data_IF_700500182834
#
_entry.id   IF_700500182834
#
_cell.length_a   1.000
_cell.length_b   1.000
_cell.length_c   1.000
_cell.angle_alpha   90.00
_cell.angle_beta   90.00
_cell.angle_gamma   90.00
#
_symmetry.space_group_name_H-M   'P 1'
#
loop_
_entity.id
_entity.type
_entity.pdbx_description
1 polymer ?
#
# COMPACT_ATOMS: atom_id res chain seq x y z
N UNK A 1 -15.94 -26.60 17.36
CA UNK A 1 -15.96 -26.41 16.65
C UNK A 1 -14.55 -24.94 17.18
N UNK A 2 -15.40 -24.43 18.50
CA UNK A 2 -13.76 -23.73 19.21
C UNK A 2 -12.81 -24.46 19.01
N UNK A 3 -12.44 -25.54 18.92
CA UNK A 3 -10.99 -26.53 19.61
C UNK A 3 -10.43 -26.27 18.28
N UNK A 4 -10.86 -25.88 17.26
CA UNK A 4 -10.35 -26.23 15.45
C UNK A 4 -9.73 -24.62 15.22
N UNK A 5 -10.61 -23.38 15.57
CA UNK A 5 -10.09 -22.49 15.59
C UNK A 5 -8.69 -21.94 17.02
N UNK A 6 -8.80 -22.57 17.82
CA UNK A 6 -7.86 -23.01 18.59
C UNK A 6 -6.55 -23.46 18.57
N UNK A 7 -6.55 -24.19 17.44
CA UNK A 7 -5.15 -24.91 17.35
C UNK A 7 -4.69 -23.81 16.28
N UNK A 8 -5.12 -23.11 15.21
CA UNK A 8 -4.61 -22.33 14.03
C UNK A 8 -4.11 -20.93 15.10
N UNK A 9 -4.97 -20.36 15.51
CA UNK A 9 -4.39 -19.43 16.44
C UNK A 9 -3.50 -19.59 17.18
N UNK A 10 -3.21 -20.39 18.23
CA UNK A 10 -2.06 -21.42 18.66
C UNK A 10 -0.90 -21.28 18.19
N UNK A 11 -0.64 -21.52 16.90
CA UNK A 11 0.29 -21.97 16.05
C UNK A 11 0.86 -20.50 15.60
N UNK A 12 0.13 -18.96 16.00
CA UNK A 12 0.26 -18.03 15.34
C UNK A 12 1.63 -17.33 16.51
N UNK A 13 1.66 -17.91 17.52
CA UNK A 13 1.69 -17.39 18.81
C UNK A 13 2.90 -18.20 19.07
N UNK A 14 3.42 -19.50 18.79
CA UNK A 14 4.10 -20.17 19.38
C UNK A 14 5.56 -19.93 18.13
N UNK A 15 5.63 -19.61 17.63
CA UNK A 15 6.49 -18.53 16.88
C UNK A 15 7.26 -17.39 17.37
N UNK A 16 8.25 -17.52 17.94
CA UNK A 16 8.73 -15.98 18.10
C UNK A 16 9.57 -15.60 17.10
N UNK A 17 9.76 -14.22 17.01
CA UNK A 17 9.53 -13.65 15.08
C UNK A 17 9.07 -13.83 14.34
N UNK A 18 7.55 -14.28 14.11
CA UNK A 18 6.98 -14.82 12.80
C UNK A 18 6.86 -13.92 12.20
N UNK A 19 6.80 -12.15 12.28
CA UNK A 19 6.91 -11.09 10.92
C UNK A 19 8.20 -11.66 10.35
N UNK A 20 9.11 -11.24 11.33
CA UNK A 20 11.02 -11.45 10.56
C UNK A 20 10.84 -12.99 9.92
N UNK A 21 10.00 -14.18 10.46
CA UNK A 21 10.24 -15.40 9.69
C UNK A 21 9.50 -15.25 8.17
N UNK A 22 8.13 -14.39 8.41
CA UNK A 22 7.33 -14.34 6.95
C UNK A 22 8.11 -13.81 5.78
N UNK A 23 9.05 -13.22 6.33
CA UNK A 23 9.96 -12.74 4.95
C UNK A 23 11.06 -14.00 4.52
N UNK A 24 11.12 -14.60 5.34
CA UNK A 24 12.31 -16.31 5.19
C UNK A 24 10.88 -17.20 4.13
N UNK A 25 9.95 -17.03 5.31
CA UNK A 25 8.87 -18.09 4.59
C UNK A 25 7.97 -17.60 3.12
N UNK A 26 8.26 -16.54 2.92
CA UNK A 26 7.66 -15.73 1.26
C UNK A 26 8.65 -14.91 0.68
N UNK A 27 9.79 -15.54 0.29
CA UNK A 27 11.07 -14.86 -0.51
C UNK A 27 10.42 -13.83 -1.50
N UNK A 28 9.45 -14.04 -2.30
CA UNK A 28 8.51 -12.90 -3.18
C UNK A 28 8.75 -11.61 -2.32
N UNK A 29 8.09 -12.07 -1.17
CA UNK A 29 7.59 -10.57 -0.29
C UNK A 29 9.03 -10.18 0.16
N UNK A 30 9.81 -11.19 0.48
CA UNK A 30 11.49 -10.03 0.64
C UNK A 30 11.93 -9.40 -0.65
N UNK A 31 11.82 -10.13 -1.58
CA UNK A 31 12.60 -9.06 -2.71
C UNK A 31 11.56 -8.17 -2.97
N UNK A 32 10.25 -8.13 -3.16
CA UNK A 32 9.45 -6.96 -2.93
C UNK A 32 10.30 -5.70 -2.41
N UNK A 33 10.01 -6.04 -0.86
CA UNK A 33 10.75 -5.20 -0.13
C UNK A 33 11.80 -4.61 -0.32
N UNK A 34 13.15 -5.55 -0.57
CA UNK A 34 14.22 -5.56 -0.87
C UNK A 34 14.29 -4.71 -2.05
N UNK A 35 13.78 -4.51 -3.15
CA UNK A 35 13.37 -3.87 -4.72
C UNK A 35 12.79 -2.40 -4.23
N UNK A 36 11.95 -2.47 -3.08
CA UNK A 36 10.95 -0.89 -2.59
C UNK A 36 11.88 -0.44 -1.83
N UNK A 37 12.78 -0.87 -0.77
CA UNK A 37 13.86 0.17 -0.32
C UNK A 37 14.87 0.41 -1.01
N UNK A 38 15.39 -0.26 -2.14
CA UNK A 38 16.88 -0.06 -3.09
C UNK A 38 16.09 1.33 -3.93
N UNK A 39 14.86 1.43 -4.30
CA UNK A 39 13.84 1.98 -5.07
C UNK A 39 14.25 3.55 -4.75
N UNK A 40 13.90 3.38 -3.46
CA UNK A 40 13.85 5.30 -2.44
C UNK A 40 15.24 5.03 -2.28
N UNK A 41 15.94 4.79 -2.18
CA UNK A 41 17.09 5.07 -1.79
C UNK A 41 17.54 5.47 -2.96
N UNK A 42 17.64 5.03 -4.33
CA UNK A 42 17.90 5.53 -5.85
C UNK A 42 17.43 6.38 -5.72
N UNK A 43 16.18 6.89 -5.78
CA UNK A 43 15.25 7.80 -5.89
C UNK A 43 15.63 9.31 -5.01
N UNK A 44 15.83 8.86 -3.73
CA UNK A 44 16.31 9.72 -2.96
C UNK A 44 18.10 10.66 -3.47
N UNK A 45 18.48 9.23 -3.61
CA UNK A 45 19.91 9.27 -4.05
C UNK A 45 20.09 10.35 -4.83
N UNK A 46 19.18 10.15 -6.08
CA UNK A 46 19.18 10.69 -7.77
C UNK A 46 18.84 12.31 -7.70
N UNK A 47 17.73 12.49 -6.82
CA UNK A 47 17.29 13.51 -6.71
C UNK A 47 18.71 14.62 -5.54
N UNK A 48 19.09 13.90 -4.49
CA UNK A 48 20.06 14.93 -4.03
C UNK A 48 21.37 15.43 -5.20
N UNK A 49 22.00 14.18 -5.65
CA UNK A 49 22.80 14.22 -6.19
C UNK A 49 22.89 14.74 -8.32
N UNK A 50 21.44 15.11 -8.54
CA UNK A 50 21.06 15.70 -9.91
C UNK A 50 19.62 16.70 -9.57
N UNK A 51 19.98 18.00 -9.46
CA UNK A 51 19.60 19.08 -8.96
C UNK A 51 18.53 19.20 -10.03
N UNK A 52 18.83 18.96 -11.37
CA UNK A 52 18.02 18.92 -12.88
C UNK A 52 16.92 17.90 -12.67
N UNK A 53 16.98 16.70 -12.09
CA UNK A 53 15.55 15.41 -12.48
C UNK A 53 14.95 15.38 -11.94
N UNK A 54 13.91 15.69 -12.38
CA UNK A 54 12.60 15.45 -12.17
C UNK A 54 12.43 13.55 -11.33
N UNK A 55 13.04 13.33 -12.01
CA UNK A 55 12.30 11.72 -12.17
C UNK A 55 12.60 11.04 -11.18
N UNK A 56 13.69 11.49 -9.96
CA UNK A 56 13.98 10.68 -8.83
C UNK A 56 12.84 10.19 -7.52
N UNK A 57 11.76 11.59 -7.74
CA UNK A 57 10.50 11.38 -7.27
C UNK A 57 9.74 10.21 -7.39
N UNK A 58 9.94 9.90 -8.80
CA UNK A 58 8.83 8.43 -9.15
C UNK A 58 9.44 7.75 -8.82
N UNK A 59 10.67 7.18 -8.76
CA UNK A 59 11.67 6.00 -7.93
C UNK A 59 11.12 6.17 -6.67
N UNK A 60 11.12 6.57 -6.10
CA UNK A 60 11.15 6.98 -4.69
C UNK A 60 9.80 6.84 -4.63
N UNK A 61 8.66 7.33 -4.92
CA UNK A 61 7.35 7.00 -4.51
C UNK A 61 7.38 5.66 -5.16
N UNK A 62 7.32 5.08 -6.48
CA UNK A 62 7.14 3.68 -6.66
C UNK A 62 7.94 3.10 -5.44
N UNK A 63 8.88 2.97 -5.51
CA UNK A 63 9.30 2.52 -3.83
C UNK A 63 8.54 2.07 -2.55
N UNK A 64 8.82 3.29 -2.18
CA UNK A 64 7.60 3.81 -1.11
C UNK A 64 6.28 2.66 -0.99
N UNK A 65 5.84 2.73 -2.18
CA UNK A 65 4.73 1.86 -2.48
C UNK A 65 4.55 0.70 -2.32
N UNK A 66 5.58 0.12 -3.55
CA UNK A 66 6.35 -1.17 -3.50
C UNK A 66 6.76 -2.30 -1.26
N UNK A 67 7.38 -0.67 -0.83
CA UNK A 67 7.74 -1.47 0.50
C UNK A 67 6.51 -1.27 1.34
N UNK A 68 5.44 -0.44 1.10
CA UNK A 68 3.93 -0.66 2.37
C UNK A 68 3.63 -1.90 2.03
N UNK A 69 3.24 -1.87 0.52
CA UNK A 69 2.92 -3.05 0.46
C UNK A 69 3.32 -4.58 0.75
N UNK A 70 4.57 -4.57 1.07
CA UNK A 70 5.18 -5.30 0.62
C UNK A 70 5.32 -5.64 2.52
N UNK A 71 5.44 -4.91 3.41
CA UNK A 71 5.41 -4.61 5.19
C UNK A 71 3.61 -4.93 5.26
N UNK A 72 2.58 -4.55 4.38
CA UNK A 72 1.21 -4.78 5.01
C UNK A 72 0.94 -6.26 4.66
N UNK A 73 1.34 -6.90 3.54
CA UNK A 73 1.32 -8.34 2.98
C UNK A 73 2.16 -9.65 4.15
N UNK A 74 3.10 -9.03 4.92
CA UNK A 74 4.13 -9.60 5.99
C UNK A 74 3.14 -9.76 6.83
N UNK A 75 2.59 -8.86 7.35
CA UNK A 75 1.74 -8.74 8.50
C UNK A 75 0.12 -9.38 8.58
N UNK A 76 -0.24 -9.25 7.27
CA UNK A 76 -1.93 -9.87 7.33
C UNK A 76 -1.51 -11.67 6.51
N UNK A 77 -0.48 -11.47 5.93
CA UNK A 77 -0.38 -13.30 5.17
C UNK A 77 0.08 -13.96 6.14
N UNK A 78 -0.02 -15.74 5.65
CA UNK A 78 0.27 -16.47 6.41
C UNK A 78 -0.14 -17.09 7.96
N UNK A 79 -1.18 -16.40 7.94
CA UNK A 79 -2.06 -16.38 9.29
C UNK A 79 -1.58 -15.83 10.45
N UNK A 80 -0.90 -14.94 9.73
CA UNK A 80 0.03 -13.85 10.86
C UNK A 80 -1.16 -13.00 11.41
N UNK A 81 -1.30 -12.65 13.11
CA UNK A 81 -2.32 -11.80 13.40
C UNK A 81 -1.49 -10.72 13.32
N UNK A 82 -2.49 -9.57 12.50
CA UNK A 82 -2.16 -8.09 12.20
C UNK A 82 -2.77 -7.49 13.76
N UNK A 83 -3.47 -7.84 14.19
CA UNK A 83 -3.98 -6.90 15.85
C UNK A 83 -3.77 -7.96 16.91
N UNK A 84 -2.48 -8.12 17.37
CA UNK A 84 -2.42 -9.38 18.15
C UNK A 84 -3.34 -8.76 19.66
N UNK A 85 -3.76 -9.59 20.45
CA UNK A 85 -4.50 -9.14 21.56
C UNK A 85 -2.95 -9.83 22.52
N UNK A 86 -2.97 -9.17 23.37
CA UNK A 86 -2.41 -9.05 25.04
C UNK A 86 -2.91 -9.69 26.05
N UNK A 87 -3.85 -10.00 25.84
CA UNK A 87 -4.90 -10.71 26.96
C UNK A 87 -5.03 -12.26 27.00
N UNK A 88 -5.70 -13.06 25.24
CA UNK A 88 -5.38 -13.75 24.96
C UNK A 88 -5.24 -14.06 23.73
N UNK A 89 -4.10 -15.31 23.29
CA UNK A 89 -3.56 -15.59 21.69
C UNK A 89 -4.77 -15.46 21.34
N UNK A 90 -5.74 -16.44 21.17
CA UNK A 90 -6.97 -16.51 20.93
C UNK A 90 -7.77 -15.40 20.28
N UNK A 91 -7.97 -14.46 20.74
CA UNK A 91 -8.57 -13.61 20.67
C UNK A 91 -7.84 -12.50 19.54
N UNK A 92 -6.89 -12.92 19.08
CA UNK A 92 -5.90 -12.12 17.87
C UNK A 92 -6.44 -12.13 16.46
N UNK A 93 -6.50 -11.24 16.11
CA UNK A 93 -6.89 -10.85 14.86
C UNK A 93 -6.58 -11.03 13.65
N UNK A 94 -6.83 -12.13 13.01
CA UNK A 94 -6.03 -12.14 11.38
C UNK A 94 -6.93 -12.25 10.24
N UNK A 95 -6.47 -12.22 8.87
CA UNK A 95 -7.72 -12.00 7.85
C UNK A 95 -8.37 -13.27 7.97
N UNK A 96 -8.47 -14.82 8.05
CA UNK A 96 -9.00 -15.40 8.59
C UNK A 96 -10.00 -15.23 9.18
N UNK A 97 -9.84 -14.66 10.46
CA UNK A 97 -11.48 -14.55 11.48
C UNK A 97 -12.10 -13.16 11.68
N UNK A 98 -11.65 -12.14 10.70
CA UNK A 98 -11.97 -10.92 10.80
C UNK A 98 -12.10 -10.73 9.23
N UNK A 99 -12.61 -11.42 8.48
CA UNK A 99 -12.95 -11.24 7.30
C UNK A 99 -14.71 -10.82 7.48
N UNK A 100 -15.07 -9.72 6.33
CA UNK A 100 -16.00 -9.59 6.32
C UNK A 100 -17.11 -11.07 5.81
N UNK A 101 -17.94 -11.28 5.45
CA UNK A 101 -19.21 -12.24 5.03
C UNK A 101 -18.39 -12.11 3.35
N UNK A 102 -18.84 -12.98 2.85
CA UNK A 102 -18.76 -13.23 1.40
C UNK A 102 -19.47 -12.44 0.43
N UNK A 103 -20.56 -11.88 1.14
CA UNK A 103 -21.16 -11.29 -0.09
C UNK A 103 -20.35 -9.93 0.16
N UNK A 104 -20.12 -9.37 1.34
CA UNK A 104 -19.22 -8.54 1.41
C UNK A 104 -18.15 -8.33 0.57
N UNK A 105 -16.99 -8.90 1.13
CA UNK A 105 -15.58 -9.32 0.23
C UNK A 105 -16.19 -9.64 -1.56
N UNK A 106 -17.40 -10.06 -2.08
CA UNK A 106 -17.63 -10.08 -3.28
C UNK A 106 -17.91 -8.24 -3.92
N UNK A 107 -18.44 -7.79 -3.56
CA UNK A 107 -19.21 -6.56 -3.46
C UNK A 107 -17.79 -5.23 -3.01
N UNK A 108 -17.16 -5.76 -2.60
CA UNK A 108 -15.80 -4.66 -2.00
C UNK A 108 -14.88 -5.11 -3.41
N UNK A 109 -14.89 -6.41 -3.76
CA UNK A 109 -14.33 -6.69 -5.20
C UNK A 109 -14.38 -6.02 -6.18
N UNK A 110 -16.23 -5.89 -6.94
CA UNK A 110 -17.00 -5.24 -7.93
C UNK A 110 -16.35 -3.55 -7.80
N UNK A 111 -16.82 -3.03 -6.67
CA UNK A 111 -15.95 -1.71 -6.55
C UNK A 111 -15.00 -1.83 -6.28
N UNK A 112 -14.30 -2.04 -6.25
CA UNK A 112 -12.41 -2.12 -6.30
C UNK A 112 -12.21 -2.19 -8.13
N UNK A 113 -12.85 -2.47 -8.78
CA UNK A 113 -12.83 -2.74 -10.25
C UNK A 113 -12.83 -1.42 -10.90
N UNK A 114 -13.71 -0.56 -10.23
CA UNK A 114 -13.99 0.63 -10.73
C UNK A 114 -12.88 1.77 -10.54
N UNK A 115 -12.18 1.46 -9.49
CA UNK A 115 -11.17 1.89 -8.87
C UNK A 115 -10.33 2.81 -9.88
N UNK A 116 -9.95 1.94 -11.08
CA UNK A 116 -9.02 2.28 -11.96
C UNK A 116 -9.63 3.50 -12.81
N UNK A 117 -10.99 2.98 -13.11
CA UNK A 117 -11.31 4.24 -13.86
C UNK A 117 -11.82 5.48 -13.22
N UNK A 118 -12.06 5.75 -11.94
CA UNK A 118 -12.10 7.05 -11.69
C UNK A 118 -10.76 7.68 -11.66
N UNK A 119 -9.45 7.04 -11.38
CA UNK A 119 -7.98 7.33 -11.06
C UNK A 119 -7.84 7.56 -12.91
N UNK A 120 -8.46 6.68 -13.49
CA UNK A 120 -8.51 7.26 -15.17
C UNK A 120 -8.66 8.46 -15.33
N UNK A 121 -9.84 8.95 -14.48
CA UNK A 121 -10.72 9.88 -15.20
C UNK A 121 -9.84 11.21 -14.26
N UNK A 122 -9.09 11.24 -12.84
CA UNK A 122 -8.64 11.72 -12.37
C UNK A 122 -7.16 12.23 -13.20
N UNK A 123 -6.58 11.55 -13.62
CA UNK A 123 -5.45 11.53 -14.58
C UNK A 123 -5.53 12.23 -15.89
N UNK A 124 -6.90 12.29 -16.52
CA UNK A 124 -7.31 13.05 -17.28
C UNK A 124 -7.75 14.22 -17.35
N UNK A 125 -8.28 14.46 -16.07
CA UNK A 125 -9.00 15.96 -16.09
C UNK A 125 -7.49 16.23 -15.55
N UNK A 126 -6.40 15.81 -14.28
CA UNK A 126 -5.54 16.77 -14.37
C UNK A 126 -4.29 17.54 -15.41
N UNK A 127 -4.59 16.19 -16.63
CA UNK A 127 -3.58 16.51 -17.72
C UNK A 127 -4.42 17.58 -18.63
N UNK A 128 -5.38 17.57 -18.21
CA UNK A 128 -6.41 18.09 -19.34
C UNK A 128 -6.12 19.85 -18.63
N UNK A 129 -6.05 20.23 -17.31
CA UNK A 129 -6.20 21.37 -16.38
C UNK A 129 -4.14 21.88 -16.97
N UNK A 130 -3.33 21.31 -16.68
CA UNK A 130 -1.89 21.46 -17.06
C UNK A 130 -1.55 21.69 -18.29
N UNK A 131 -2.37 21.58 -19.10
CA UNK A 131 -2.36 21.10 -20.81
C UNK A 131 -2.54 23.42 -20.98
N UNK A 132 -3.35 23.80 -20.39
CA UNK A 132 -3.01 24.98 -20.55
C UNK A 132 -2.53 26.17 -19.03
N UNK A 133 -1.23 26.08 -19.28
CA UNK A 133 -0.46 27.17 -17.41
C UNK A 133 -1.22 28.25 -18.02
N UNK A 134 -2.25 29.10 -16.87
CA UNK A 134 -2.63 30.28 -17.19
C UNK A 134 -1.57 30.94 -17.25
N UNK A 135 -1.97 32.27 -18.38
CA UNK A 135 -0.70 33.08 -18.37
C UNK A 135 -1.46 34.17 -17.87
N UNK A 136 0.34 34.63 -17.06
CA UNK A 136 0.09 36.37 -16.12
C UNK A 136 -1.06 37.21 -16.78
N UNK A 137 -1.07 37.21 -18.37
CA UNK A 137 -2.35 37.83 -19.15
C UNK A 137 -3.47 37.48 -19.26
N UNK A 138 -3.96 36.57 -19.02
CA UNK A 138 -5.33 35.62 -19.25
C UNK A 138 -5.65 36.26 -17.34
N UNK A 139 -5.11 36.39 -16.04
CA UNK A 139 -5.26 37.13 -14.60
C UNK A 139 -5.34 38.09 -14.84
N UNK A 140 -4.73 39.47 -15.89
CA UNK A 140 -4.95 40.66 -15.88
C UNK A 140 -6.15 40.99 -16.13
N UNK A 141 -6.60 40.07 -16.93
CA UNK A 141 -8.02 40.55 -18.53
C UNK A 141 -9.79 40.01 -17.61
N UNK A 142 -9.22 39.00 -16.52
CA UNK A 142 -10.24 38.21 -15.92
C UNK A 142 -10.13 39.25 -15.03
N UNK A 143 -9.66 39.83 -14.14
CA UNK A 143 -9.92 40.85 -12.63
C UNK A 143 -10.51 42.00 -13.29
N UNK A 144 -11.23 42.30 -14.26
CA UNK A 144 -11.90 43.29 -14.48
C UNK A 144 -13.41 43.11 -14.82
N UNK A 145 -13.43 42.01 -14.37
CA UNK A 145 -15.26 41.47 -14.67
C UNK A 145 -15.88 41.47 -13.52
N UNK A 146 -15.24 41.95 -12.17
CA UNK A 146 -16.55 41.88 -11.10
C UNK A 146 -16.67 43.56 -11.21
#
# INVERSE_FOLDING_TARGET
RDRLRSRGLGDVYKRQYKYFMNFIDMPVLLVLFLIGVVGVLFGIGKSVFSKTSTNGIWFAGIGTVLTVLALLLCVGYNNTAYYPSTADLQSSLTLANSCSSEFTLRVMAYVSVLVPFVLAYIVYAWRAIDRKPITAQELEKDGHTY
#
